data_IF_703012270203
#
_entry.id   IF_703012270203
#
_cell.length_a   1.000
_cell.length_b   1.000
_cell.length_c   1.000
_cell.angle_alpha   90.00
_cell.angle_beta   90.00
_cell.angle_gamma   90.00
#
_symmetry.space_group_name_H-M   'P 1'
#
loop_
_entity.id
_entity.type
_entity.pdbx_description
1 polymer ?
#
# COMPACT_ATOMS: atom_id res chain seq x y z
N UNK A 1 -4.07 4.33 -3.64
CA UNK A 1 -2.94 5.60 -3.30
C UNK A 1 -2.48 5.71 -1.94
N UNK A 2 -0.96 5.38 -1.75
CA UNK A 2 -0.74 5.95 -0.74
C UNK A 2 0.23 6.62 -0.04
N UNK A 3 0.15 7.13 1.17
CA UNK A 3 0.86 8.18 1.34
C UNK A 3 1.72 7.88 2.27
N UNK A 4 3.37 8.21 2.46
CA UNK A 4 4.54 7.46 3.21
C UNK A 4 4.85 8.47 3.73
N UNK A 5 5.56 8.16 5.01
CA UNK A 5 6.75 8.81 6.18
C UNK A 5 8.03 8.01 6.08
N UNK A 6 8.77 8.52 5.89
CA UNK A 6 9.71 7.22 6.96
C UNK A 6 10.32 8.92 8.03
N UNK A 7 10.01 7.71 9.30
CA UNK A 7 10.21 8.50 10.96
C UNK A 7 11.72 8.91 11.00
N UNK A 8 12.44 9.67 11.79
CA UNK A 8 13.74 9.99 11.91
C UNK A 8 14.74 10.63 10.64
N UNK A 9 13.81 11.02 9.70
CA UNK A 9 14.25 12.14 8.44
C UNK A 9 13.85 13.37 8.87
N UNK A 10 14.67 14.42 8.45
CA UNK A 10 14.16 15.75 8.93
C UNK A 10 13.08 16.17 8.35
N UNK A 11 12.56 16.04 6.90
CA UNK A 11 11.47 15.98 6.19
C UNK A 11 10.73 15.56 6.81
N UNK A 12 9.20 16.43 6.45
CA UNK A 12 7.64 16.32 7.11
C UNK A 12 7.58 15.95 5.87
N UNK A 13 7.86 15.83 4.54
CA UNK A 13 6.76 15.78 2.80
C UNK A 13 6.49 13.94 3.31
N UNK A 14 5.35 14.06 2.85
CA UNK A 14 4.72 12.76 2.72
C UNK A 14 5.37 12.59 0.87
N UNK A 15 5.68 11.03 0.69
CA UNK A 15 5.65 10.85 -0.57
C UNK A 15 4.10 9.94 -0.99
N UNK A 16 3.55 10.38 -2.35
CA UNK A 16 2.43 9.74 -2.91
C UNK A 16 2.73 8.69 -4.05
N UNK A 17 2.06 7.73 -3.46
CA UNK A 17 2.77 6.73 -4.61
C UNK A 17 1.41 5.76 -4.73
N UNK A 18 1.57 4.53 -5.70
CA UNK A 18 0.59 3.60 -6.36
C UNK A 18 1.04 2.45 -5.74
N UNK A 19 -0.32 1.87 -5.81
CA UNK A 19 0.16 0.15 -4.99
C UNK A 19 -0.83 -0.31 -6.04
N UNK A 20 -0.53 -1.94 -6.65
CA UNK A 20 -1.15 -2.85 -6.87
C UNK A 20 -0.20 -4.49 -6.50
N UNK A 21 -1.57 -4.93 -6.76
CA UNK A 21 -1.38 -6.59 -6.22
C UNK A 21 -2.90 -7.39 -6.49
N UNK A 22 -2.83 -8.72 -5.68
CA UNK A 22 -3.89 -9.48 -5.88
C UNK A 22 -4.27 -9.76 -4.31
N UNK A 23 -4.80 -10.32 -4.27
CA UNK A 23 -5.62 -10.68 -2.63
C UNK A 23 -6.61 -11.49 -2.78
N UNK A 24 -6.83 -12.71 -1.37
CA UNK A 24 -7.27 -13.50 -1.18
C UNK A 24 -8.18 -12.84 0.15
N UNK A 25 -9.52 -13.21 0.15
CA UNK A 25 -10.25 -12.77 1.45
C UNK A 25 -11.22 -14.34 1.46
N UNK A 26 -10.19 -15.18 2.65
CA UNK A 26 -10.60 -16.54 2.84
C UNK A 26 -11.34 -16.38 3.90
N UNK A 27 -12.51 -16.91 4.31
CA UNK A 27 -13.41 -17.15 5.11
C UNK A 27 -12.93 -18.32 5.70
N UNK A 28 -12.64 -17.08 7.70
CA UNK A 28 -12.50 -18.72 8.23
C UNK A 28 -14.15 -19.26 9.19
N UNK A 29 -14.43 -18.35 10.14
CA UNK A 29 -15.89 -18.46 10.59
C UNK A 29 -16.75 -17.71 10.87
N UNK A 30 -17.88 -17.36 10.06
CA UNK A 30 -18.93 -16.54 10.69
C UNK A 30 -18.24 -15.16 9.61
N UNK A 31 -18.39 -14.22 10.25
CA UNK A 31 -18.11 -13.31 10.07
C UNK A 31 -16.80 -12.58 9.45
N UNK A 32 -15.51 -13.40 10.02
CA UNK A 32 -14.13 -13.57 10.44
C UNK A 32 -13.45 -14.15 8.83
N UNK A 33 -12.89 -13.17 8.28
CA UNK A 33 -11.99 -14.18 7.37
C UNK A 33 -10.26 -13.62 7.44
N UNK A 34 -9.54 -14.36 6.83
CA UNK A 34 -8.09 -14.06 6.60
C UNK A 34 -7.94 -13.42 5.11
N UNK A 35 -7.54 -11.41 5.28
CA UNK A 35 -6.83 -11.47 4.25
C UNK A 35 -5.86 -11.34 4.46
N UNK A 36 -5.35 -12.18 3.29
CA UNK A 36 -3.94 -11.86 2.72
C UNK A 36 -3.90 -11.23 0.98
N UNK A 37 -2.22 -11.50 0.72
CA UNK A 37 -2.29 -11.26 -0.79
C UNK A 37 -0.64 -10.46 -1.17
N UNK A 38 -0.41 -10.37 -1.86
CA UNK A 38 1.10 -9.66 -2.46
C UNK A 38 0.63 -8.32 -3.27
N UNK A 39 1.38 -7.70 -2.63
CA UNK A 39 1.59 -6.44 -3.56
C UNK A 39 2.86 -6.29 -3.96
N UNK A 40 2.79 -6.31 -5.57
CA UNK A 40 3.89 -6.45 -6.44
C UNK A 40 4.28 -5.54 -7.21
N UNK A 41 3.45 -4.13 -7.20
CA UNK A 41 4.59 -3.21 -7.89
C UNK A 41 3.83 -2.12 -6.42
N UNK A 42 4.75 -2.33 -5.60
CA UNK A 42 4.15 -1.12 -4.24
C UNK A 42 6.09 -0.50 -3.81
N UNK A 43 5.53 0.58 -3.74
CA UNK A 43 6.12 2.04 -3.42
C UNK A 43 6.06 2.33 -1.66
N UNK A 44 7.26 3.11 -1.38
CA UNK A 44 7.16 3.50 -0.01
C UNK A 44 8.53 4.94 -0.25
N UNK A 45 8.77 5.44 0.69
CA UNK A 45 9.84 6.34 0.67
C UNK A 45 9.02 7.91 1.08
N UNK A 46 10.35 8.92 1.18
CA UNK A 46 10.02 10.00 1.13
C UNK A 46 10.13 11.16 0.53
N UNK A 47 9.25 11.84 0.43
CA UNK A 47 9.75 13.04 -1.18
C UNK A 47 10.45 14.36 -0.07
N UNK A 48 10.96 15.53 -0.90
CA UNK A 48 11.43 16.51 -0.72
C UNK A 48 12.73 16.18 0.64
N UNK A 49 13.79 15.71 0.59
CA UNK A 49 14.77 15.26 1.41
C UNK A 49 15.33 16.57 1.23
N UNK A 50 15.99 16.73 2.85
CA UNK A 50 17.13 18.11 3.03
C UNK A 50 18.30 17.67 2.98
N UNK A 51 18.92 18.56 2.50
CA UNK A 51 20.23 18.35 2.84
C UNK A 51 21.18 17.51 3.94
N UNK A 52 20.34 17.60 5.32
CA UNK A 52 20.64 16.77 6.18
C UNK A 52 20.38 15.97 5.80
N UNK A 53 18.76 15.41 5.56
CA UNK A 53 18.32 14.03 4.90
C UNK A 53 19.47 13.26 4.12
N UNK A 54 20.08 13.97 3.10
CA UNK A 54 21.05 13.56 1.92
C UNK A 54 22.28 13.26 2.53
N UNK A 55 23.01 14.20 3.82
CA UNK A 55 24.39 13.72 4.10
C UNK A 55 24.15 12.03 5.03
N UNK A 56 22.63 12.27 5.71
CA UNK A 56 22.66 10.85 6.45
C UNK A 56 22.06 9.71 5.56
N UNK A 57 21.63 9.87 4.52
CA UNK A 57 21.66 8.57 3.68
C UNK A 57 23.26 8.54 2.19
N UNK A 58 24.16 9.66 3.16
CA UNK A 58 25.56 9.78 2.29
C UNK A 58 25.19 9.63 1.05
N UNK A 59 24.59 10.93 0.39
CA UNK A 59 24.17 11.38 -1.15
C UNK A 59 24.58 12.82 -1.38
N UNK A 60 25.33 12.78 -2.06
CA UNK A 60 26.07 13.96 -2.23
C UNK A 60 25.00 14.85 -3.28
N UNK A 61 24.84 16.22 -2.88
CA UNK A 61 24.12 17.28 -3.70
C UNK A 61 24.55 17.58 -5.59
N UNK A 62 23.78 17.33 -6.26
CA UNK A 62 24.10 17.64 -8.01
C UNK A 62 24.44 19.08 -7.84
N UNK A 63 26.18 19.33 -8.52
CA UNK A 63 26.60 20.55 -8.21
C UNK A 63 26.61 20.70 -10.09
N UNK A 64 27.22 21.93 -10.71
CA UNK A 64 26.95 21.84 -11.53
C UNK A 64 28.76 22.65 -12.04
N UNK A 65 29.19 22.40 -13.17
CA UNK A 65 30.51 22.94 -13.85
C UNK A 65 31.49 24.25 -12.76
N UNK A 66 30.93 25.43 -12.36
CA UNK A 66 31.21 26.11 -11.49
C UNK A 66 30.65 25.84 -9.80
N UNK A 67 30.73 24.70 -9.39
CA UNK A 67 30.67 24.67 -8.42
C UNK A 67 29.60 25.19 -7.54
N UNK A 68 28.48 25.19 -8.61
CA UNK A 68 26.91 25.77 -7.84
C UNK A 68 26.10 24.43 -7.92
N UNK A 69 25.22 24.17 -6.43
CA UNK A 69 24.00 23.63 -6.50
C UNK A 69 23.05 23.64 -7.14
N UNK A 70 23.10 22.64 -8.23
CA UNK A 70 21.77 22.45 -9.31
C UNK A 70 20.27 22.42 -8.47
N UNK A 71 19.13 23.45 -8.92
CA UNK A 71 18.16 23.26 -8.22
C UNK A 71 17.35 22.38 -8.48
N UNK A 72 16.75 21.68 -7.30
CA UNK A 72 15.88 20.22 -7.72
C UNK A 72 15.58 19.88 -6.31
N UNK A 73 14.95 18.54 -6.94
CA UNK A 73 13.89 18.46 -5.08
C UNK A 73 14.52 16.39 -5.09
N UNK A 74 15.03 16.42 -4.15
CA UNK A 74 15.31 14.90 -4.16
C UNK A 74 14.24 14.21 -3.05
N UNK A 75 14.49 12.95 -3.55
CA UNK A 75 13.26 11.80 -2.90
C UNK A 75 13.41 10.20 -2.99
N UNK A 76 13.49 10.04 -1.65
CA UNK A 76 14.39 8.43 -1.59
C UNK A 76 12.87 7.67 -2.34
N UNK A 77 12.91 6.69 -3.01
CA UNK A 77 12.41 5.67 -3.30
C UNK A 77 12.37 4.09 -3.07
N UNK A 78 11.58 3.64 -2.39
CA UNK A 78 11.75 1.77 -2.46
C UNK A 78 10.78 1.07 -2.64
N UNK A 79 11.18 0.30 -3.70
CA UNK A 79 10.04 -0.65 -4.25
C UNK A 79 10.37 -2.06 -2.83
N UNK A 80 9.25 -2.58 -2.98
CA UNK A 80 9.07 -3.76 -2.19
C UNK A 80 7.93 -4.80 -2.28
N UNK A 81 8.33 -5.97 -2.32
CA UNK A 81 7.08 -7.03 -2.40
C UNK A 81 6.26 -6.91 -0.67
N UNK A 82 4.48 -6.49 -0.77
CA UNK A 82 3.91 -6.34 0.74
C UNK A 82 3.37 -7.35 0.36
N UNK A 83 3.44 -8.37 1.62
CA UNK A 83 2.25 -9.37 2.27
C UNK A 83 1.79 -8.88 3.67
N UNK A 84 0.32 -8.85 3.66
CA UNK A 84 -0.44 -8.35 4.45
C UNK A 84 -0.77 -9.64 4.85
N UNK A 85 -0.61 -10.27 6.10
CA UNK A 85 -1.71 -11.11 6.78
C UNK A 85 -2.57 -10.65 7.98
N UNK A 86 -4.10 -10.39 7.26
CA UNK A 86 -4.99 -9.45 8.43
C UNK A 86 -6.13 -10.24 8.74
N UNK A 87 -6.51 -10.54 9.81
CA UNK A 87 -7.96 -10.92 10.57
C UNK A 87 -9.10 -9.20 9.88
N UNK A 88 -9.88 -10.26 9.13
CA UNK A 88 -11.42 -9.27 8.91
C UNK A 88 -12.13 -9.65 8.96
N UNK A 89 -13.37 -8.44 9.71
CA UNK A 89 -14.32 -9.14 10.50
C UNK A 89 -15.58 -7.88 9.53
N UNK A 90 -16.70 -8.82 8.80
CA UNK A 90 -17.44 -8.22 8.34
C UNK A 90 -18.45 -7.81 8.63
N UNK A 91 -19.13 -6.69 9.02
CA UNK A 91 -20.58 -6.24 9.73
C UNK A 91 -21.30 -6.34 8.60
N UNK A 92 -22.97 -7.17 9.15
CA UNK A 92 -24.44 -7.31 8.42
C UNK A 92 -24.29 -5.81 7.49
N UNK A 93 -24.19 -4.64 8.00
CA UNK A 93 -24.28 -3.30 6.90
C UNK A 93 -22.77 -3.14 5.86
N UNK A 94 -21.98 -4.08 5.61
CA UNK A 94 -20.90 -4.34 4.26
C UNK A 94 -20.02 -3.45 4.93
N UNK A 95 -20.14 -2.91 6.04
CA UNK A 95 -18.53 -2.34 6.80
C UNK A 95 -17.84 -3.38 7.32
N UNK A 96 -16.50 -3.64 7.01
CA UNK A 96 -15.15 -4.33 7.62
C UNK A 96 -14.45 -2.99 8.73
N UNK A 97 -13.68 -4.18 9.44
CA UNK A 97 -12.63 -3.95 10.17
C UNK A 97 -11.77 -4.96 10.10
N UNK A 98 -10.18 -4.49 9.81
CA UNK A 98 -9.06 -5.25 9.86
C UNK A 98 -7.93 -5.22 10.21
N UNK A 99 -7.47 -6.05 10.95
CA UNK A 99 -5.82 -5.66 11.54
C UNK A 99 -4.85 -6.81 11.28
N UNK A 100 -3.64 -7.05 11.71
CA UNK A 100 -2.51 -7.93 11.67
C UNK A 100 -1.64 -7.39 11.11
N UNK A 101 -0.48 -8.26 10.75
CA UNK A 101 1.19 -8.17 10.69
C UNK A 101 0.87 -7.57 8.95
N UNK A 102 1.97 -7.27 8.43
CA UNK A 102 2.39 -6.70 7.37
C UNK A 102 3.85 -7.27 6.99
N UNK A 103 4.25 -7.93 6.02
CA UNK A 103 5.84 -8.18 5.75
C UNK A 103 6.09 -7.32 4.56
N UNK A 104 7.02 -6.46 4.27
CA UNK A 104 7.66 -6.30 2.90
C UNK A 104 9.32 -7.20 2.66
N UNK A 105 9.17 -7.31 1.52
CA UNK A 105 10.67 -7.80 1.12
C UNK A 105 10.81 -6.32 0.35
N UNK A 106 12.21 -5.30 0.68
CA UNK A 106 12.42 -4.36 -0.44
C UNK A 106 13.62 -5.26 -1.65
N UNK A 107 13.30 -4.48 -2.66
CA UNK A 107 13.89 -5.15 -3.94
C UNK A 107 14.43 -4.39 -4.52
N UNK A 108 14.31 -2.91 -4.37
CA UNK A 108 14.86 -1.48 -4.85
C UNK A 108 14.89 -0.37 -4.21
N UNK A 109 15.91 -0.11 -4.15
CA UNK A 109 15.75 1.52 -3.82
C UNK A 109 16.93 2.52 -4.23
N UNK A 110 16.48 3.51 -4.27
CA UNK A 110 17.40 4.90 -5.04
C UNK A 110 16.66 6.27 -4.23
N UNK A 111 17.92 6.98 -4.46
CA UNK A 111 17.35 8.57 -3.96
C UNK A 111 17.00 9.05 -5.53
N UNK A 112 16.30 9.51 -6.03
CA UNK A 112 15.63 10.54 -7.33
C UNK A 112 15.97 11.97 -6.71
N UNK A 113 16.64 12.17 -7.96
CA UNK A 113 17.00 14.06 -7.82
C UNK A 113 15.95 14.60 -9.37
N UNK A 114 15.50 15.42 -9.37
CA UNK A 114 14.79 16.00 -10.14
C UNK A 114 14.75 17.44 -10.41
N UNK A 115 15.25 17.73 -11.34
CA UNK A 115 15.75 18.97 -11.92
C UNK A 115 14.94 19.70 -12.72
N UNK A 116 14.05 20.85 -12.88
CA UNK A 116 13.83 21.84 -14.23
C UNK A 116 14.92 22.84 -14.76
N UNK A 117 15.40 22.52 -15.87
CA UNK A 117 16.39 22.89 -16.68
C UNK A 117 16.16 22.95 -17.83
N UNK A 118 15.95 24.72 -18.02
CA UNK A 118 15.31 25.53 -19.37
C UNK A 118 14.10 24.58 -19.70
N UNK A 119 13.39 24.56 -19.01
CA UNK A 119 11.46 23.98 -19.44
C UNK A 119 12.30 22.42 -19.89
N UNK A 120 12.84 21.61 -19.26
CA UNK A 120 13.42 20.19 -19.37
C UNK A 120 13.91 19.40 -18.27
N UNK A 121 12.83 18.25 -18.22
CA UNK A 121 13.07 17.42 -16.80
C UNK A 121 14.14 16.91 -16.99
N UNK A 122 15.13 16.82 -16.10
CA UNK A 122 15.76 15.81 -15.72
C UNK A 122 15.86 15.02 -14.61
N UNK A 123 16.11 13.71 -14.56
CA UNK A 123 15.86 12.80 -13.58
C UNK A 123 17.00 12.27 -13.23
N UNK A 124 18.02 12.46 -12.14
CA UNK A 124 18.89 11.15 -11.83
C UNK A 124 18.51 10.49 -10.48
N UNK A 125 19.26 9.13 -10.66
CA UNK A 125 18.60 8.32 -9.73
C UNK A 125 20.08 7.36 -9.64
N UNK A 126 20.34 7.71 -8.02
CA UNK A 126 21.82 6.87 -7.20
C UNK A 126 21.49 5.63 -6.33
N UNK A 127 21.47 4.53 -6.69
CA UNK A 127 20.83 3.40 -6.39
C UNK A 127 21.69 3.36 -4.57
N UNK A 128 20.91 2.96 -3.91
CA UNK A 128 21.26 2.58 -2.62
C UNK A 128 20.97 1.46 -2.31
N UNK A 129 20.68 0.64 -2.59
CA UNK A 129 19.97 -0.89 -2.01
C UNK A 129 20.38 -1.63 -0.82
N UNK A 130 21.56 -1.32 -0.93
CA UNK A 130 22.67 -1.69 -0.10
C UNK A 130 22.58 -1.15 0.92
N UNK A 131 22.15 0.20 0.97
CA UNK A 131 22.01 0.97 2.39
C UNK A 131 20.75 0.59 2.95
N UNK A 132 20.25 0.31 2.60
CA UNK A 132 18.62 -0.56 3.30
C UNK A 132 18.43 -1.69 3.81
N UNK A 133 17.86 -1.65 4.86
CA UNK A 133 17.51 -3.23 5.36
C UNK A 133 16.70 -3.63 4.41
N UNK A 134 16.49 -5.32 4.36
CA UNK A 134 16.20 -6.53 3.50
C UNK A 134 14.58 -6.27 3.41
N UNK A 135 14.35 -6.37 4.47
CA UNK A 135 12.98 -7.13 5.39
C UNK A 135 12.28 -5.40 6.11
N UNK A 136 11.14 -5.44 6.21
CA UNK A 136 10.23 -4.66 7.25
C UNK A 136 8.78 -5.21 6.99
N UNK A 137 8.92 -5.14 8.79
CA UNK A 137 7.69 -5.94 8.94
C UNK A 137 7.32 -4.80 10.45
N UNK A 138 5.87 -4.64 10.12
CA UNK A 138 5.10 -4.19 11.40
C UNK A 138 3.53 -4.47 11.41
N UNK A 139 2.67 -3.83 11.73
CA UNK A 139 1.33 -3.85 11.57
C UNK A 139 0.47 -3.15 11.02
N UNK A 140 -0.67 -3.71 10.54
CA UNK A 140 -1.92 -3.04 9.85
C UNK A 140 -3.11 -3.05 10.28
N UNK A 141 -4.00 -1.75 10.41
CA UNK A 141 -5.29 -1.86 10.76
C UNK A 141 -5.75 -0.62 9.81
N UNK A 142 -7.30 -1.46 9.30
CA UNK A 142 -8.26 -0.50 8.49
C UNK A 142 -9.55 -0.85 8.80
N UNK A 143 -10.47 0.39 7.80
CA UNK A 143 -11.47 -0.03 7.61
C UNK A 143 -12.36 0.33 6.49
N UNK A 144 -13.69 -0.28 6.13
CA UNK A 144 -13.93 0.18 4.81
C UNK A 144 -15.22 -0.55 4.49
N UNK A 145 -15.55 -0.48 3.08
CA UNK A 145 -17.19 -0.62 3.18
C UNK A 145 -17.11 -1.61 1.75
N UNK A 146 -17.97 -2.60 1.70
CA UNK A 146 -18.04 -3.23 0.60
C UNK A 146 -19.61 -2.79 -0.54
N UNK A 147 -19.14 -2.79 -1.84
CA UNK A 147 -20.44 -2.17 -2.32
C UNK A 147 -20.95 -3.22 -3.21
N UNK A 148 -22.14 -2.86 -3.88
CA UNK A 148 -23.08 -3.87 -4.10
C UNK A 148 -23.77 -5.20 -3.47
N UNK A 149 -23.87 -4.53 -2.57
CA UNK A 149 -24.74 -5.70 -1.45
C UNK A 149 -24.10 -6.52 -0.64
N UNK A 150 -22.66 -6.26 -0.95
CA UNK A 150 -21.42 -7.51 -0.41
C UNK A 150 -21.06 -8.14 -1.68
N UNK A 151 -21.07 -8.14 -2.98
CA UNK A 151 -20.79 -8.76 -4.35
C UNK A 151 -19.66 -8.12 -4.46
N UNK A 152 -19.65 -6.61 -4.42
CA UNK A 152 -19.06 -6.09 -5.48
C UNK A 152 -17.47 -5.65 -4.94
N UNK A 153 -17.68 -4.41 -5.50
CA UNK A 153 -15.87 -3.43 -5.41
C UNK A 153 -15.77 -3.43 -3.72
N UNK A 154 -15.04 -3.29 -3.31
CA UNK A 154 -14.09 -2.95 -1.71
C UNK A 154 -13.63 -1.64 -1.91
N UNK A 155 -14.06 -0.61 -0.91
CA UNK A 155 -13.30 0.78 -0.69
C UNK A 155 -13.03 0.24 0.68
N UNK A 156 -11.62 1.38 1.10
CA UNK A 156 -10.93 1.44 2.06
C UNK A 156 -9.95 2.13 2.60
N UNK A 157 -9.70 2.19 3.73
CA UNK A 157 -8.57 2.92 4.87
C UNK A 157 -7.58 2.24 5.22
N UNK A 158 -6.67 2.49 5.09
CA UNK A 158 -5.73 1.52 6.30
C UNK A 158 -4.25 2.47 6.05
N UNK A 159 -4.12 1.70 7.75
CA UNK A 159 -2.80 2.69 8.35
C UNK A 159 -1.33 1.33 8.86
N UNK A 160 -0.38 1.78 7.94
CA UNK A 160 0.40 0.81 8.52
C UNK A 160 1.55 1.43 9.20
N UNK A 161 2.37 0.98 9.86
CA UNK A 161 3.53 1.32 11.12
C UNK A 161 4.32 -0.13 10.66
N UNK A 162 5.26 0.33 10.45
CA UNK A 162 7.01 -0.45 10.64
C UNK A 162 7.17 -0.58 12.18
N UNK A 163 7.83 -1.41 12.24
CA UNK A 163 8.71 -1.92 13.50
C UNK A 163 10.03 -1.96 12.76
N UNK A 164 10.76 -2.51 11.78
CA UNK A 164 12.05 -2.21 11.44
C UNK A 164 12.61 -0.78 10.87
N UNK A 165 13.65 -0.31 11.15
CA UNK A 165 14.28 0.29 10.47
C UNK A 165 14.11 0.06 9.11
N UNK A 166 14.30 1.72 8.15
CA UNK A 166 14.42 1.26 6.65
C UNK A 166 15.91 1.22 6.46
N UNK A 167 16.69 2.06 6.74
CA UNK A 167 17.93 2.34 7.20
C UNK A 167 19.07 1.50 7.44
N UNK A 168 20.45 0.91 7.23
CA UNK A 168 20.77 0.06 7.57
C UNK A 168 21.18 1.10 8.69
N UNK A 169 21.97 1.08 10.07
CA UNK A 169 22.79 1.43 10.81
C UNK A 169 22.25 3.26 11.07
N UNK A 170 21.14 3.39 10.97
CA UNK A 170 20.24 4.40 11.05
C UNK A 170 18.66 4.45 11.82
N UNK A 171 19.11 4.15 13.58
CA UNK A 171 18.13 4.08 14.04
C UNK A 171 16.72 4.99 14.31
N UNK A 172 15.50 4.65 14.45
CA UNK A 172 14.59 5.58 14.26
C UNK A 172 14.07 5.56 12.86
N UNK A 173 14.18 4.93 11.79
CA UNK A 173 13.72 5.16 10.62
C UNK A 173 12.86 4.41 9.99
N UNK A 174 11.84 4.55 10.70
CA UNK A 174 10.96 3.50 10.62
C UNK A 174 9.53 4.29 9.57
N UNK A 175 8.96 3.11 8.72
CA UNK A 175 7.92 3.53 7.64
C UNK A 175 6.72 3.34 8.56
N UNK A 176 5.81 4.51 7.75
CA UNK A 176 4.44 4.74 8.11
C UNK A 176 3.80 5.37 7.01
N UNK A 177 2.42 4.69 6.51
CA UNK A 177 2.14 4.74 5.46
C UNK A 177 0.28 4.61 5.28
N UNK A 178 -0.19 5.28 4.85
CA UNK A 178 -1.46 5.52 5.13
C UNK A 178 -1.98 5.17 3.44
N UNK A 179 -3.13 4.15 3.51
CA UNK A 179 -3.57 3.94 2.21
C UNK A 179 -5.13 4.11 2.05
N UNK A 180 -5.39 4.65 0.89
CA UNK A 180 -7.13 4.43 0.17
C UNK A 180 -6.55 2.91 -0.71
N UNK A 181 -7.20 2.18 -0.61
CA UNK A 181 -7.89 0.97 -1.59
C UNK A 181 -8.85 1.16 -2.12
N UNK A 182 -8.83 0.14 -3.47
CA UNK A 182 -10.19 -0.12 -4.20
C UNK A 182 -9.96 -1.82 -4.45
N UNK A 183 -10.33 -2.59 -3.85
CA UNK A 183 -10.25 -4.11 -3.77
C UNK A 183 -11.46 -4.27 -5.24
N UNK A 184 -11.13 -5.10 -6.61
CA UNK A 184 -12.18 -5.33 -7.35
C UNK A 184 -11.90 -7.12 -7.16
N UNK A 185 -13.23 -7.55 -6.92
CA UNK A 185 -12.78 -9.33 -6.69
C UNK A 185 -13.36 -9.62 -8.29
N UNK A 186 -12.23 -10.84 -8.12
CA UNK A 186 -12.55 -11.58 -9.90
C UNK A 186 -13.45 -12.69 -9.40
N UNK A 187 -14.69 -12.80 -10.57
CA UNK A 187 -15.67 -14.01 -9.89
C UNK A 187 -16.49 -13.98 -9.14
N UNK A 188 -16.39 -13.27 -8.24
CA UNK A 188 -17.74 -12.61 -7.49
C UNK A 188 -19.09 -12.03 -8.54
N UNK A 189 -19.18 -11.66 -9.46
CA UNK A 189 -20.38 -11.20 -10.07
C UNK A 189 -21.11 -12.39 -10.70
N UNK A 190 -20.78 -13.35 -10.81
CA UNK A 190 -21.33 -14.32 -11.70
C UNK A 190 -21.54 -15.16 -10.77
N UNK A 191 -21.18 -15.51 -9.73
CA UNK A 191 -21.64 -16.02 -8.36
C UNK A 191 -22.48 -15.21 -7.98
N UNK A 192 -22.59 -14.18 -8.02
CA UNK A 192 -23.63 -13.39 -6.98
C UNK A 192 -25.30 -13.42 -8.22
N UNK A 193 -24.40 -13.30 -9.67
CA UNK A 193 -26.02 -13.83 -9.99
C UNK A 193 -26.98 -15.04 -10.42
N UNK A 194 -25.90 -16.20 -10.45
CA UNK A 194 -26.23 -17.80 -10.10
C UNK A 194 -26.95 -17.82 -8.22
N UNK A 195 -26.43 -17.50 -7.91
CA UNK A 195 -27.43 -17.60 -6.30
C UNK A 195 -28.22 -16.46 -6.42
N UNK A 196 -28.81 -15.28 -6.59
CA UNK A 196 -29.82 -14.92 -7.32
C UNK A 196 -30.60 -15.94 -8.07
N UNK A 197 -30.54 -16.02 -9.23
CA UNK A 197 -31.55 -16.75 -10.11
C UNK A 197 -31.83 -18.30 -9.16
N UNK A 198 -31.01 -18.97 -8.40
CA UNK A 198 -31.38 -20.49 -7.64
C UNK A 198 -32.34 -19.90 -6.66
N UNK A 199 -31.97 -18.68 -6.03
CA UNK A 199 -33.16 -18.06 -4.63
C UNK A 199 -34.79 -17.52 -5.52
N UNK A 200 -34.38 -17.28 -6.81
CA UNK A 200 -35.23 -17.20 -7.65
C UNK A 200 -36.56 -18.22 -7.66
N UNK A 201 -35.95 -19.43 -8.55
CA UNK A 201 -36.74 -20.44 -8.25
C UNK A 201 -36.97 -21.66 -7.12
N UNK A 202 -36.41 -21.68 -6.47
CA UNK A 202 -36.75 -21.64 -4.65
C UNK A 202 -37.89 -21.19 -4.66
N UNK A 203 -38.40 -19.67 -4.70
CA UNK A 203 -39.15 -19.11 -4.45
C UNK A 203 -40.53 -19.77 -5.30
N UNK A 204 -40.18 -19.85 -6.37
CA UNK A 204 -41.26 -19.61 -7.75
C UNK A 204 -41.81 -21.22 -7.19
N UNK A 205 -40.99 -22.22 -6.78
CA UNK A 205 -41.25 -23.52 -6.09
C UNK A 205 -41.74 -23.70 -5.08
N UNK A 206 -41.88 -22.90 -4.21
CA UNK A 206 -42.59 -22.33 -2.55
C UNK A 206 -43.63 -22.05 -2.78
N UNK A 207 -44.47 -21.22 -3.79
CA UNK A 207 -45.39 -20.69 -4.01
C UNK A 207 -46.04 -22.04 -4.46
N UNK A 208 -45.79 -22.36 -6.00
CA UNK A 208 -46.32 -23.36 -6.00
C UNK A 208 -46.88 -24.84 -5.57
N UNK A 209 -46.14 -25.21 -4.84
CA UNK A 209 -46.66 -25.86 -3.35
C UNK A 209 -47.54 -25.64 -2.16
N UNK A 210 -47.67 -23.91 -2.23
CA UNK A 210 -48.60 -23.63 -1.26
C UNK A 210 -49.46 -23.59 -1.88
N UNK A 211 -50.31 -23.96 -3.00
CA UNK A 211 -51.92 -23.57 -3.78
C UNK A 211 -52.57 -25.10 -3.46
N UNK A 212 -51.22 -26.28 -3.43
CA UNK A 212 -52.20 -27.66 -2.98
C UNK A 212 -52.36 -27.97 -1.42
#
# INVERSE_FOLDING_TARGET
>A
MNWTKISGMETNSFARKWNLGFYFDIRLKNQWFLYTGVLVKSNFGVDKLTDRDLNTLGVSPYMDNADVRIAGDYSQKINAFMVPALIRYKFKNHMYFEAGPQFSLMYKSWVEFNADVDGKDATFKEYNKDKINKIDAGIMAGVGYKLLKGTGWTLGAKYYYGFVNVFKGISGTNNSSFYLKLEIPIGAGEKAQKKKEEKKKQKAEKNEKSIY
#
